data_IF_746390008820
#
_entry.id   IF_746390008820
#
_cell.length_a   1.000
_cell.length_b   1.000
_cell.length_c   1.000
_cell.angle_alpha   90.00
_cell.angle_beta   90.00
_cell.angle_gamma   90.00
#
_symmetry.space_group_name_H-M   'P 1'
#
loop_
_entity.id
_entity.type
_entity.pdbx_description
1 polymer ?
#
# COMPACT_ATOMS: atom_id res chain seq x y z
N UNK A 1 -19.48 -28.61 0.34
CA UNK A 1 -21.01 -27.58 -0.06
C UNK A 1 -20.48 -27.33 -1.48
N UNK A 2 -21.38 -27.71 -2.22
CA UNK A 2 -21.32 -27.08 -3.82
C UNK A 2 -21.43 -25.24 -3.38
N UNK A 3 -20.57 -25.06 -4.38
CA UNK A 3 -20.25 -23.57 -4.94
C UNK A 3 -21.82 -22.70 -5.32
N UNK A 4 -23.14 -23.44 -6.07
CA UNK A 4 -24.34 -23.07 -6.13
C UNK A 4 -24.90 -22.77 -5.03
N UNK A 5 -25.02 -23.86 -4.03
CA UNK A 5 -25.40 -23.83 -2.67
C UNK A 5 -25.16 -22.61 -2.13
N UNK A 6 -24.04 -22.38 -1.84
CA UNK A 6 -22.92 -21.06 -1.25
C UNK A 6 -23.38 -19.84 -1.90
N UNK A 7 -23.47 -19.67 -2.75
CA UNK A 7 -24.27 -18.78 -3.59
C UNK A 7 -25.45 -18.32 -2.96
N UNK A 8 -26.56 -19.44 -2.65
CA UNK A 8 -27.80 -19.45 -2.83
C UNK A 8 -27.72 -19.00 -1.01
N UNK A 9 -27.06 -19.40 -0.23
CA UNK A 9 -26.93 -18.41 1.36
C UNK A 9 -26.11 -16.94 1.59
N UNK A 10 -25.32 -16.99 0.24
CA UNK A 10 -24.93 -15.21 0.05
C UNK A 10 -26.33 -14.61 -0.46
N UNK A 11 -26.83 -14.78 -0.68
CA UNK A 11 -28.43 -14.38 -0.99
C UNK A 11 -29.39 -13.89 0.33
N UNK A 12 -29.11 -14.96 0.95
CA UNK A 12 -30.29 -14.65 2.28
C UNK A 12 -29.83 -14.04 3.50
N UNK A 13 -30.56 -12.98 3.53
CA UNK A 13 -30.03 -12.11 4.87
C UNK A 13 -30.10 -12.46 6.11
N UNK A 14 -30.62 -13.71 6.45
CA UNK A 14 -31.05 -14.49 7.77
C UNK A 14 -29.33 -15.22 8.11
N UNK A 15 -28.89 -15.73 6.98
CA UNK A 15 -27.62 -16.48 7.05
C UNK A 15 -26.91 -15.42 7.58
N UNK A 16 -25.87 -15.98 8.48
CA UNK A 16 -24.60 -15.49 8.90
C UNK A 16 -23.33 -16.19 7.87
N UNK A 17 -22.97 -14.68 7.18
CA UNK A 17 -21.59 -14.65 6.61
C UNK A 17 -20.70 -15.51 7.24
N UNK A 18 -19.98 -16.76 6.90
CA UNK A 18 -18.79 -17.44 7.67
C UNK A 18 -17.43 -17.40 7.05
N UNK A 19 -16.41 -17.24 7.59
CA UNK A 19 -14.83 -17.10 6.83
C UNK A 19 -14.97 -18.13 5.97
N UNK A 20 -15.17 -19.18 6.58
CA UNK A 20 -15.13 -20.48 5.99
C UNK A 20 -16.22 -21.04 4.41
N UNK A 21 -17.00 -19.96 4.37
CA UNK A 21 -17.62 -19.75 3.61
C UNK A 21 -17.07 -19.00 1.89
N UNK A 22 -17.04 -17.77 2.84
CA UNK A 22 -15.73 -16.79 1.73
C UNK A 22 -14.87 -17.18 1.06
N UNK A 23 -14.19 -18.38 1.10
CA UNK A 23 -13.44 -19.03 0.69
C UNK A 23 -13.52 -19.60 -0.11
N UNK A 24 -14.48 -19.67 -0.31
CA UNK A 24 -14.91 -20.49 -1.96
C UNK A 24 -14.80 -19.32 -3.20
N UNK A 25 -15.06 -18.34 -2.82
CA UNK A 25 -14.71 -17.02 -3.68
C UNK A 25 -13.33 -16.79 -4.18
N UNK A 26 -12.24 -17.34 -3.32
CA UNK A 26 -11.03 -17.66 -3.95
C UNK A 26 -10.86 -17.88 -4.97
N UNK A 27 -10.16 -17.66 -5.68
CA UNK A 27 -9.84 -18.35 -7.00
C UNK A 27 -10.83 -18.55 -7.99
N UNK A 28 -12.01 -17.72 -8.28
CA UNK A 28 -13.39 -17.89 -8.93
C UNK A 28 -12.94 -17.41 -10.47
N UNK A 29 -13.16 -18.10 -11.50
CA UNK A 29 -12.77 -17.60 -12.50
C UNK A 29 -14.02 -18.02 -13.47
N UNK A 30 -13.65 -17.47 -15.02
CA UNK A 30 -14.35 -18.30 -16.22
C UNK A 30 -16.29 -18.31 -15.67
N UNK A 31 -16.80 -19.23 -15.78
CA UNK A 31 -18.10 -19.55 -15.77
C UNK A 31 -18.87 -18.98 -14.06
N UNK A 32 -18.12 -19.40 -12.92
CA UNK A 32 -18.49 -19.33 -11.66
C UNK A 32 -18.77 -17.95 -11.61
N UNK A 33 -17.62 -16.90 -11.61
CA UNK A 33 -17.79 -15.32 -11.47
C UNK A 33 -18.81 -14.72 -12.61
N UNK A 34 -19.35 -15.49 -13.20
CA UNK A 34 -20.41 -14.76 -14.66
C UNK A 34 -21.33 -15.10 -13.36
N UNK A 35 -21.30 -16.44 -12.86
CA UNK A 35 -22.59 -16.80 -12.03
C UNK A 35 -23.11 -16.21 -10.69
N UNK A 36 -21.85 -15.85 -9.78
CA UNK A 36 -21.72 -15.02 -8.92
C UNK A 36 -22.78 -13.58 -9.48
N UNK A 37 -21.63 -12.96 -10.27
CA UNK A 37 -22.24 -11.86 -11.01
C UNK A 37 -23.83 -11.65 -11.36
N UNK A 38 -24.02 -12.45 -11.55
CA UNK A 38 -26.05 -12.90 -11.97
C UNK A 38 -26.46 -12.73 -10.77
N UNK A 39 -25.93 -12.83 -9.67
CA UNK A 39 -26.94 -13.01 -8.06
C UNK A 39 -26.56 -12.16 -7.86
N UNK A 40 -25.39 -11.09 -7.63
CA UNK A 40 -24.64 -9.86 -6.82
C UNK A 40 -25.86 -9.16 -6.69
N UNK A 41 -26.59 -8.83 -8.10
CA UNK A 41 -27.04 -7.50 -7.89
C UNK A 41 -28.67 -8.25 -7.06
N UNK A 42 -28.84 -9.21 -6.53
CA UNK A 42 -30.18 -9.94 -5.81
C UNK A 42 -29.70 -9.61 -4.24
N UNK A 43 -28.22 -9.67 -4.17
CA UNK A 43 -28.01 -9.54 -2.38
C UNK A 43 -28.12 -8.41 -2.52
N UNK A 44 -29.01 -8.02 -0.77
CA UNK A 44 -28.96 -6.76 0.20
C UNK A 44 -27.39 -5.77 -0.22
N UNK A 45 -27.38 -4.59 -0.12
CA UNK A 45 -26.73 -3.60 -0.26
C UNK A 45 -25.76 -3.58 0.87
N UNK A 46 -25.78 -3.76 2.34
CA UNK A 46 -25.66 -4.02 3.37
C UNK A 46 -24.22 -5.57 3.30
N UNK A 47 -25.46 -6.55 2.82
CA UNK A 47 -24.79 -7.62 2.69
C UNK A 47 -23.11 -8.03 1.77
N UNK A 48 -23.66 -6.92 0.11
CA UNK A 48 -22.49 -6.90 -0.32
C UNK A 48 -21.42 -6.29 0.02
N UNK A 49 -21.61 -4.80 1.23
CA UNK A 49 -20.91 -4.51 1.74
C UNK A 49 -19.59 -5.02 2.80
N UNK A 50 -20.88 -6.48 3.56
CA UNK A 50 -20.14 -6.69 4.66
C UNK A 50 -19.18 -8.11 3.70
N UNK A 51 -20.11 -9.03 2.89
CA UNK A 51 -19.10 -9.35 2.18
C UNK A 51 -17.36 -9.30 1.44
N UNK A 52 -17.77 -7.74 0.83
CA UNK A 52 -16.44 -7.57 0.50
C UNK A 52 -15.18 -6.98 1.86
N UNK A 53 -15.95 -6.60 2.99
CA UNK A 53 -14.55 -5.79 3.73
C UNK A 53 -14.18 -7.24 4.37
N UNK A 54 -14.79 -8.38 4.83
CA UNK A 54 -14.67 -9.60 5.31
C UNK A 54 -13.81 -10.22 4.11
N UNK A 55 -13.67 -10.23 2.47
CA UNK A 55 -12.86 -10.84 1.90
C UNK A 55 -11.56 -9.85 1.95
N UNK A 56 -11.34 -8.36 1.84
CA UNK A 56 -10.35 -7.94 2.15
C UNK A 56 -9.65 -7.95 3.95
N UNK A 57 -10.65 -8.27 4.86
CA UNK A 57 -9.45 -8.89 5.67
C UNK A 57 -8.73 -10.12 6.01
N UNK A 58 -9.93 -10.99 5.03
CA UNK A 58 -9.41 -12.01 4.44
C UNK A 58 -7.27 -12.48 4.12
N UNK A 59 -8.03 -11.43 3.14
CA UNK A 59 -6.61 -11.05 2.16
C UNK A 59 -4.92 -11.03 3.25
N UNK A 60 -5.52 -9.92 3.86
CA UNK A 60 -4.62 -9.07 4.75
C UNK A 60 -3.63 -10.08 5.35
N UNK A 61 -5.01 -11.50 6.49
CA UNK A 61 -4.10 -12.32 6.95
C UNK A 61 -4.03 -13.58 6.31
N UNK A 62 -4.40 -13.65 4.57
CA UNK A 62 -3.78 -14.52 4.05
C UNK A 62 -3.43 -14.85 3.01
N UNK A 63 -2.18 -14.79 2.81
CA UNK A 63 -1.72 -14.14 1.27
C UNK A 63 -1.83 -15.30 0.16
N UNK A 64 -2.21 -16.32 0.37
CA UNK A 64 -3.03 -17.33 -0.50
C UNK A 64 -4.10 -17.19 -1.12
N UNK A 65 -5.10 -16.12 -0.77
CA UNK A 65 -6.48 -15.93 -1.10
C UNK A 65 -5.99 -15.22 -2.09
N UNK A 66 -7.20 -15.70 -3.46
CA UNK A 66 -7.38 -14.94 -4.06
C UNK A 66 -8.50 -14.24 -4.66
N UNK A 67 -9.13 -12.94 -4.61
CA UNK A 67 -10.52 -12.60 -4.45
C UNK A 67 -10.54 -11.58 -5.75
N UNK A 68 -9.24 -11.21 -6.73
CA UNK A 68 -8.92 -10.19 -7.12
C UNK A 68 -9.81 -10.21 -8.68
N UNK A 69 -10.56 -11.26 -9.10
CA UNK A 69 -11.83 -11.61 -9.82
C UNK A 69 -13.15 -11.04 -9.43
N UNK A 70 -13.25 -11.12 -8.29
CA UNK A 70 -14.55 -10.69 -6.96
C UNK A 70 -14.74 -9.36 -7.21
N UNK A 71 -13.50 -8.61 -6.53
CA UNK A 71 -13.24 -7.46 -6.45
C UNK A 71 -13.25 -6.26 -7.71
N UNK A 72 -13.04 -7.26 -9.03
CA UNK A 72 -12.77 -6.62 -9.98
C UNK A 72 -13.80 -6.53 -10.70
N UNK A 73 -15.07 -7.25 -10.51
CA UNK A 73 -16.05 -7.30 -10.60
C UNK A 73 -17.17 -6.17 -9.87
N UNK A 74 -16.87 -5.99 -8.41
CA UNK A 74 -17.14 -4.99 -7.61
C UNK A 74 -17.03 -3.73 -7.63
N UNK A 75 -15.65 -3.63 -8.47
CA UNK A 75 -15.51 -2.03 -9.43
C UNK A 75 -16.54 -1.06 -9.66
N UNK A 76 -17.90 -2.11 -10.59
CA UNK A 76 -19.17 -1.50 -10.66
C UNK A 76 -20.24 -1.73 -10.06
N UNK A 77 -20.05 -1.85 -8.79
CA UNK A 77 -21.04 -1.59 -7.69
C UNK A 77 -22.08 -0.60 -7.81
N UNK A 78 -23.50 -0.59 -7.61
CA UNK A 78 -24.18 0.50 -7.68
C UNK A 78 -23.62 1.15 -6.40
N UNK A 79 -23.42 0.62 -5.02
CA UNK A 79 -23.13 1.48 -3.96
C UNK A 79 -21.35 1.42 -3.85
N UNK A 80 -21.11 2.77 -3.78
CA UNK A 80 -19.70 3.35 -3.32
C UNK A 80 -19.06 2.88 -2.44
N UNK A 81 -19.87 2.35 -1.23
CA UNK A 81 -18.68 1.43 -0.59
C UNK A 81 -17.92 0.27 -0.81
N UNK A 82 -19.18 -0.11 -1.80
CA UNK A 82 -18.69 -1.76 -2.04
C UNK A 82 -17.51 -1.33 -2.99
N UNK A 83 -17.45 -0.27 -4.45
CA UNK A 83 -16.76 -0.15 -5.27
C UNK A 83 -15.43 0.15 -4.60
N UNK A 84 -15.47 1.40 -3.44
CA UNK A 84 -14.05 1.32 -2.72
C UNK A 84 -13.39 0.66 -1.91
N UNK A 85 -14.11 -0.06 -1.02
CA UNK A 85 -13.25 -1.51 -0.50
C UNK A 85 -12.64 -2.64 -1.76
N UNK A 86 -13.47 -2.86 -3.05
CA UNK A 86 -12.97 -3.56 -4.09
C UNK A 86 -12.08 -2.64 -4.61
N UNK A 87 -11.75 -1.38 -4.74
CA UNK A 87 -10.68 -1.06 -5.80
C UNK A 87 -9.36 -1.23 -4.25
N UNK A 88 -9.44 -1.27 -2.93
CA UNK A 88 -8.91 -1.64 -1.85
C UNK A 88 -8.06 -3.03 -1.95
N UNK A 89 -9.35 -3.56 -2.07
CA UNK A 89 -8.83 -4.83 -2.23
C UNK A 89 -8.03 -5.43 -3.51
N UNK A 90 -7.83 -4.65 -4.37
CA UNK A 90 -6.85 -5.00 -5.66
C UNK A 90 -5.53 -4.11 -5.41
N UNK A 91 -5.55 -3.63 -4.23
CA UNK A 91 -3.55 -2.63 -4.13
C UNK A 91 -2.83 -3.70 -4.71
N UNK A 92 -2.88 -4.86 -3.91
CA UNK A 92 -1.51 -5.50 -4.51
C UNK A 92 -1.63 -6.84 -5.43
N UNK A 93 -2.64 -6.03 -6.52
CA UNK A 93 -3.46 -7.00 -7.43
C UNK A 93 -2.20 -6.43 -8.54
N UNK A 94 -1.76 -7.86 -9.42
CA UNK A 94 -0.64 -7.70 -10.62
C UNK A 94 -1.12 -7.64 -11.89
N UNK A 95 -2.93 -8.11 -12.04
CA UNK A 95 -4.18 -8.22 -12.59
C UNK A 95 -3.83 -6.71 -13.77
N UNK A 96 -3.22 -6.70 -14.92
CA UNK A 96 -2.74 -5.31 -15.30
C UNK A 96 -4.76 -4.74 -15.64
N UNK A 97 -5.40 -5.41 -16.03
CA UNK A 97 -6.71 -5.33 -16.43
C UNK A 97 -7.49 -4.35 -15.89
N UNK A 98 -7.08 -4.49 -14.80
CA UNK A 98 -8.14 -3.24 -14.08
C UNK A 98 -7.35 -2.20 -13.73
N UNK A 99 -6.29 -1.57 -14.61
CA UNK A 99 -5.85 -0.21 -14.66
C UNK A 99 -6.75 0.49 -15.34
N UNK A 100 -7.40 0.53 -16.11
CA UNK A 100 -8.38 0.72 -16.94
C UNK A 100 -9.94 1.41 -15.87
N UNK A 101 -10.44 0.24 -15.63
CA UNK A 101 -11.42 0.40 -14.47
C UNK A 101 -10.78 1.59 -13.26
N UNK A 102 -9.57 0.87 -12.60
CA UNK A 102 -8.99 2.34 -11.80
C UNK A 102 -8.99 3.70 -12.08
N UNK A 103 -8.47 3.94 -12.81
CA UNK A 103 -8.51 5.65 -14.13
C UNK A 103 -9.87 5.60 -13.94
N UNK A 104 -10.72 5.34 -14.56
CA UNK A 104 -11.92 5.77 -14.45
C UNK A 104 -12.41 5.98 -13.11
N UNK A 105 -12.75 5.04 -12.39
CA UNK A 105 -13.14 5.66 -11.34
C UNK A 105 -12.28 6.44 -10.63
N UNK A 106 -10.57 6.81 -10.58
CA UNK A 106 -10.22 7.71 -9.78
C UNK A 106 -11.02 9.31 -10.35
N UNK A 107 -11.32 9.22 -11.98
CA UNK A 107 -11.50 10.71 -12.85
C UNK A 107 -12.87 11.13 -12.18
N UNK A 108 -13.75 9.84 -12.43
CA UNK A 108 -14.83 10.24 -12.84
C UNK A 108 -16.01 9.82 -11.74
N UNK A 109 -15.91 8.85 -10.23
CA UNK A 109 -16.33 8.21 -9.21
C UNK A 109 -17.31 9.86 -8.53
N UNK A 110 -18.44 9.90 -7.89
CA UNK A 110 -18.74 10.69 -7.56
C UNK A 110 -18.52 10.71 -6.16
N UNK A 111 -18.22 9.71 -5.36
CA UNK A 111 -17.57 8.93 -4.35
C UNK A 111 -16.43 9.84 -3.91
N UNK A 112 -15.64 10.46 -3.09
CA UNK A 112 -14.36 10.97 -2.92
C UNK A 112 -13.97 9.86 -2.07
N UNK A 113 -14.50 8.86 -1.72
CA UNK A 113 -13.35 7.49 -0.78
C UNK A 113 -13.35 6.49 -2.01
N UNK A 114 -14.21 6.54 -3.08
CA UNK A 114 -13.81 5.17 -4.28
C UNK A 114 -12.48 5.97 -5.30
N UNK A 115 -12.49 7.65 -5.14
CA UNK A 115 -11.53 8.05 -5.89
C UNK A 115 -10.00 8.12 -5.15
N UNK A 116 -10.27 7.68 -4.07
CA UNK A 116 -9.11 7.69 -3.11
C UNK A 116 -8.74 6.67 -3.04
N UNK A 117 -9.33 5.71 -2.73
CA UNK A 117 -9.04 3.90 -3.06
C UNK A 117 -8.25 3.42 -4.14
N UNK A 118 -8.63 4.58 -5.23
CA UNK A 118 -8.65 3.73 -6.40
C UNK A 118 -6.91 4.17 -7.09
N UNK A 119 -6.87 5.49 -6.07
CA UNK A 119 -5.86 6.17 -6.45
C UNK A 119 -4.47 5.42 -5.48
N UNK A 120 -4.91 5.27 -4.54
CA UNK A 120 -4.17 3.93 -3.73
C UNK A 120 -3.59 2.88 -4.75
N UNK A 121 -5.09 2.30 -5.36
CA UNK A 121 -4.34 0.91 -6.07
C UNK A 121 -4.07 1.31 -7.31
N UNK A 122 -3.71 2.56 -7.83
CA UNK A 122 -3.07 2.87 -8.94
C UNK A 122 -1.32 2.95 -8.87
N UNK A 123 -1.31 2.64 -7.53
CA UNK A 123 0.27 3.22 -6.86
C UNK A 123 1.13 2.05 -7.50
N UNK A 124 0.84 0.71 -7.02
CA UNK A 124 1.39 -0.70 -7.30
C UNK A 124 1.45 -0.32 -8.86
N UNK A 125 0.69 0.03 -9.49
CA UNK A 125 0.72 -0.34 -11.18
C UNK A 125 1.87 1.39 -11.69
N UNK A 126 2.11 2.24 -10.79
CA UNK A 126 2.62 3.37 -10.64
C UNK A 126 4.66 2.62 -10.68
N UNK A 127 4.91 1.65 -9.60
CA UNK A 127 5.93 1.32 -9.73
C UNK A 127 6.05 -0.29 -10.71
N UNK A 128 5.40 -0.82 -10.81
CA UNK A 128 5.68 -1.60 -12.10
C UNK A 128 5.47 -0.93 -13.56
N UNK A 129 5.13 0.40 -14.00
CA UNK A 129 5.05 1.15 -15.08
C UNK A 129 6.73 1.45 -14.80
N UNK A 130 7.58 2.12 -14.00
CA UNK A 130 8.40 2.76 -13.39
C UNK A 130 9.77 1.14 -13.85
N UNK A 131 9.34 -0.17 -13.66
CA UNK A 131 9.98 -1.15 -13.82
C UNK A 131 10.12 -1.88 -14.87
N UNK A 132 9.35 -0.90 -16.05
CA UNK A 132 9.38 -2.00 -17.10
C UNK A 132 8.14 -2.75 -17.43
N UNK A 133 7.48 -3.32 -16.20
CA UNK A 133 6.69 -4.66 -16.63
C UNK A 133 5.04 -3.62 -16.77
N UNK A 134 4.75 -2.58 -16.84
CA UNK A 134 3.38 -2.30 -17.91
C UNK A 134 3.96 -1.97 -19.00
N UNK A 135 3.32 -1.73 -19.74
CA UNK A 135 3.06 -1.12 -21.17
C UNK A 135 3.35 0.25 -20.96
N UNK A 136 4.46 1.27 -21.64
CA UNK A 136 4.75 2.41 -21.69
C UNK A 136 3.21 3.26 -21.52
N UNK A 137 2.22 3.04 -22.27
CA UNK A 137 1.24 4.02 -22.51
C UNK A 137 -0.11 3.68 -21.75
N UNK A 138 0.24 2.44 -20.71
CA UNK A 138 -0.68 2.50 -19.56
C UNK A 138 -0.26 3.00 -18.23
N UNK A 139 1.76 2.98 -18.39
CA UNK A 139 2.39 3.93 -16.92
C UNK A 139 1.35 5.09 -17.39
N UNK A 140 2.21 5.39 -18.74
CA UNK A 140 1.66 7.20 -18.94
C UNK A 140 0.21 7.74 -18.46
N UNK A 141 -0.77 6.62 -18.84
CA UNK A 141 -2.03 6.86 -18.64
C UNK A 141 -2.56 6.98 -17.17
N UNK A 142 -1.96 6.17 -16.55
CA UNK A 142 -1.48 6.30 -15.01
C UNK A 142 -1.41 7.15 -14.26
N UNK A 143 -0.01 8.02 -14.87
CA UNK A 143 0.39 9.16 -14.43
C UNK A 143 -0.09 10.39 -14.41
N UNK A 144 -0.88 10.33 -15.78
CA UNK A 144 -1.55 11.71 -16.43
C UNK A 144 -2.92 11.56 -15.56
N UNK A 145 -3.16 10.79 -15.05
CA UNK A 145 -4.93 10.49 -14.38
C UNK A 145 -4.47 10.79 -12.93
N UNK A 146 -3.38 10.57 -12.18
CA UNK A 146 -3.27 11.07 -11.28
C UNK A 146 -2.30 12.20 -10.74
N UNK A 147 -1.86 13.16 -11.73
CA UNK A 147 -1.54 14.46 -11.72
C UNK A 147 -2.48 15.50 -12.12
N UNK A 148 -3.64 15.02 -13.19
CA UNK A 148 -4.71 15.50 -13.33
C UNK A 148 -5.69 15.71 -11.89
N UNK A 149 -5.55 15.02 -10.79
CA UNK A 149 -6.17 14.26 -10.10
C UNK A 149 -6.09 15.73 -8.64
N UNK A 150 -5.08 15.50 -9.23
CA UNK A 150 -3.55 16.78 -7.94
C UNK A 150 -4.23 18.22 -8.17
N UNK A 151 -4.44 18.21 -9.89
CA UNK A 151 -3.86 19.55 -10.15
C UNK A 151 -5.58 20.22 -9.71
N UNK A 152 -6.53 19.16 -9.30
CA UNK A 152 -8.11 19.35 -9.01
C UNK A 152 -8.37 20.95 -7.88
N UNK A 153 -8.62 22.03 -8.10
CA UNK A 153 -8.85 22.42 -6.81
C UNK A 153 -9.72 22.33 -6.23
N UNK A 154 -11.21 21.69 -6.46
CA UNK A 154 -12.34 20.43 -5.67
C UNK A 154 -11.96 19.61 -5.26
N UNK A 155 -10.81 19.26 -5.54
CA UNK A 155 -10.80 17.32 -5.29
C UNK A 155 -10.38 17.57 -3.96
N UNK A 156 -10.74 16.48 -2.76
CA UNK A 156 -10.82 16.02 -1.36
C UNK A 156 -9.13 16.44 -0.95
N UNK A 157 -9.12 16.38 -0.02
CA UNK A 157 -7.84 16.72 0.31
C UNK A 157 -7.02 15.02 0.56
N UNK A 158 -7.62 13.70 0.94
CA UNK A 158 -7.62 12.38 0.80
C UNK A 158 -7.05 12.38 -0.51
N UNK A 159 -7.94 12.35 -1.39
CA UNK A 159 -8.04 11.83 -2.71
C UNK A 159 -6.37 12.70 -3.45
N UNK A 160 -6.34 13.71 -2.87
CA UNK A 160 -4.93 14.50 -3.70
C UNK A 160 -3.56 14.18 -2.66
N UNK A 161 -3.78 13.72 -1.47
CA UNK A 161 -3.04 12.85 -0.53
C UNK A 161 -2.12 11.35 -1.67
N UNK A 162 -3.30 10.72 -1.54
CA UNK A 162 -3.10 9.08 -2.49
C UNK A 162 -2.80 9.61 -3.64
N UNK A 163 -3.11 10.47 -4.54
CA UNK A 163 -2.63 10.34 -5.77
C UNK A 163 -1.02 10.74 -5.88
N UNK A 164 -0.48 12.09 -4.51
CA UNK A 164 1.00 12.25 -4.81
C UNK A 164 1.94 11.03 -4.27
N UNK A 165 0.93 10.33 -3.05
CA UNK A 165 1.57 8.98 -3.00
C UNK A 165 2.24 8.12 -4.56
N UNK A 166 0.69 8.05 -5.06
CA UNK A 166 0.86 7.07 -5.87
C UNK A 166 2.19 7.47 -6.98
N UNK A 167 1.77 8.93 -7.42
CA UNK A 167 2.45 8.92 -8.26
C UNK A 167 3.97 9.32 -8.21
N UNK A 168 4.12 9.16 -7.14
CA UNK A 168 6.15 9.74 -6.54
C UNK A 168 7.21 8.56 -7.34
N UNK A 169 6.51 7.44 -7.44
CA UNK A 169 7.40 6.28 -8.28
C UNK A 169 7.29 6.84 -9.96
N UNK A 170 7.21 7.67 -10.36
CA UNK A 170 7.48 7.84 -11.88
C UNK A 170 8.50 9.56 -11.80
N UNK A 171 9.59 8.48 -12.30
CA UNK A 171 10.79 9.79 -12.55
C UNK A 171 10.30 11.06 -13.53
N UNK A 172 10.14 12.01 -12.71
CA UNK A 172 9.95 13.41 -13.79
C UNK A 172 9.84 14.36 -13.02
N UNK A 173 10.50 16.16 -13.47
CA UNK A 173 10.56 16.82 -12.89
C UNK A 173 9.41 17.62 -12.53
N UNK A 174 7.93 17.06 -13.41
CA UNK A 174 6.73 17.34 -12.77
C UNK A 174 6.27 16.85 -11.54
N UNK A 175 6.93 15.58 -10.84
CA UNK A 175 6.53 14.90 -10.44
C UNK A 175 7.47 15.26 -8.58
N UNK A 176 8.85 15.35 -9.11
CA UNK A 176 9.33 16.61 -7.89
C UNK A 176 8.88 17.58 -7.77
N UNK A 177 8.42 18.24 -8.84
CA UNK A 177 7.69 19.67 -8.59
C UNK A 177 6.10 19.73 -7.10
N UNK A 178 5.92 18.53 -7.75
CA UNK A 178 4.59 18.10 -6.85
C UNK A 178 4.90 18.07 -5.52
N UNK A 179 5.61 17.05 -5.75
CA UNK A 179 6.14 16.55 -4.05
C UNK A 179 6.91 18.14 -3.45
N UNK A 180 7.34 18.30 -3.71
CA UNK A 180 8.11 19.91 -3.43
C UNK A 180 7.05 21.21 -2.94
N UNK A 181 5.83 20.66 -4.10
CA UNK A 181 4.94 22.11 -3.46
C UNK A 181 4.06 21.16 -1.79
N UNK A 182 3.84 19.78 -2.24
CA UNK A 182 3.08 19.54 -1.02
C UNK A 182 3.80 19.21 0.28
N UNK A 183 5.58 18.90 0.15
CA UNK A 183 5.83 19.44 1.35
C UNK A 183 5.99 20.95 1.57
N UNK A 184 5.99 21.74 1.14
CA UNK A 184 6.11 23.24 1.03
C UNK A 184 4.59 23.70 1.90
N UNK A 185 3.43 23.30 1.21
CA UNK A 185 2.11 24.10 1.57
C UNK A 185 1.59 24.41 2.38
N UNK A 186 2.33 23.51 3.77
CA UNK A 186 1.95 23.61 5.63
C UNK A 186 0.77 22.93 5.82
N UNK A 187 0.30 22.11 5.12
CA UNK A 187 -1.06 21.12 5.86
C UNK A 187 -0.02 20.03 5.86
N UNK A 188 0.08 19.74 7.50
CA UNK A 188 0.60 18.72 7.86
C UNK A 188 0.53 16.89 7.49
N UNK A 189 -0.96 16.94 6.89
CA UNK A 189 -0.98 15.74 6.18
C UNK A 189 -0.86 15.60 4.40
N UNK A 190 -0.39 16.89 4.07
CA UNK A 190 0.22 16.77 2.86
C UNK A 190 1.87 16.77 2.81
N UNK A 191 2.27 17.66 4.06
CA UNK A 191 3.61 17.17 4.72
C UNK A 191 3.97 15.52 4.53
N UNK A 192 3.41 15.13 5.35
CA UNK A 192 3.72 13.86 5.21
C UNK A 192 3.19 12.44 4.18
N UNK A 193 2.50 12.83 3.37
CA UNK A 193 2.08 12.03 2.03
C UNK A 193 3.41 12.66 0.80
N UNK A 194 4.08 14.02 1.35
CA UNK A 194 5.43 14.19 0.62
C UNK A 194 6.51 14.00 0.86
N UNK A 195 6.91 13.77 2.45
CA UNK A 195 7.57 12.29 3.00
C UNK A 195 7.34 11.29 2.47
N UNK A 196 6.74 10.56 2.63
CA UNK A 196 6.38 9.00 2.31
C UNK A 196 6.85 9.22 0.34
N UNK A 197 5.96 10.09 -0.21
CA UNK A 197 6.57 10.40 -2.10
C UNK A 197 7.74 10.37 -2.14
N UNK A 198 8.81 11.11 -0.98
CA UNK A 198 10.74 11.38 -1.38
C UNK A 198 11.10 9.85 -1.39
N UNK A 199 10.46 9.01 -0.33
CA UNK A 199 11.08 7.77 0.17
C UNK A 199 10.60 6.97 -1.26
N UNK A 200 9.30 7.03 -1.92
CA UNK A 200 8.80 6.19 -2.83
C UNK A 200 9.75 6.58 -4.37
N UNK A 201 10.50 7.76 -4.41
CA UNK A 201 10.99 8.09 -6.14
C UNK A 201 12.00 7.65 -6.07
N UNK A 202 12.78 7.22 -4.92
CA UNK A 202 14.14 6.66 -5.16
C UNK A 202 14.92 7.15 -5.56
N UNK A 203 14.72 8.84 -5.37
CA UNK A 203 15.75 10.03 -5.78
C UNK A 203 16.76 10.30 -4.42
N UNK A 204 18.08 9.84 -4.02
CA UNK A 204 18.77 10.48 -3.10
C UNK A 204 18.92 11.84 -2.67
N UNK A 205 18.47 12.66 -3.84
CA UNK A 205 18.14 14.47 -3.81
C UNK A 205 17.20 14.78 -2.83
N UNK A 206 16.38 13.70 -2.09
CA UNK A 206 15.90 14.21 -0.90
C UNK A 206 16.03 13.71 0.20
N UNK A 207 17.33 13.51 0.07
CA UNK A 207 18.24 13.09 1.53
C UNK A 207 17.78 13.93 2.91
N UNK A 208 18.57 15.05 2.33
CA UNK A 208 18.97 16.22 3.59
C UNK A 208 17.61 16.58 3.81
N UNK A 209 16.56 16.58 3.34
CA UNK A 209 14.97 16.95 3.63
C UNK A 209 14.70 15.65 4.83
N UNK A 210 14.37 14.55 4.21
CA UNK A 210 14.10 13.53 5.00
C UNK A 210 14.94 13.02 6.32
N UNK A 211 16.33 13.25 5.99
CA UNK A 211 17.26 13.36 7.68
C UNK A 211 16.42 14.65 8.40
N UNK A 212 16.40 15.71 7.90
CA UNK A 212 15.82 16.61 8.62
C UNK A 212 14.30 16.63 9.82
N UNK A 213 13.88 15.99 8.73
CA UNK A 213 12.44 14.97 9.20
C UNK A 213 12.60 14.43 10.18
N UNK A 214 13.49 13.46 10.70
CA UNK A 214 14.14 12.30 11.48
C UNK A 214 13.59 13.12 12.67
N UNK A 215 14.15 14.66 12.97
CA UNK A 215 13.81 15.35 14.48
C UNK A 215 12.89 15.78 14.39
N UNK A 216 11.77 16.16 13.55
CA UNK A 216 10.44 16.51 13.74
C UNK A 216 9.75 16.62 14.83
N UNK A 217 9.05 17.30 15.66
CA UNK A 217 8.34 17.41 16.65
C UNK A 217 7.18 16.42 16.76
N UNK A 218 6.47 16.33 15.76
CA UNK A 218 5.15 15.40 15.09
C UNK A 218 6.02 13.76 14.94
N UNK A 219 5.04 12.76 15.48
CA UNK A 219 5.90 11.72 15.91
C UNK A 219 5.55 11.39 14.28
N UNK A 220 4.04 11.55 13.79
CA UNK A 220 3.74 11.22 12.65
C UNK A 220 4.85 11.40 11.06
N UNK A 221 5.00 12.80 11.64
CA UNK A 221 6.43 13.14 9.91
C UNK A 221 7.81 12.13 10.48
N UNK A 222 8.18 11.84 11.76
CA UNK A 222 9.16 11.16 12.17
C UNK A 222 8.82 9.62 11.75
N UNK A 223 8.40 9.20 11.77
CA UNK A 223 7.19 8.01 11.30
C UNK A 223 7.82 7.47 9.83
N UNK A 224 7.42 8.77 9.09
CA UNK A 224 7.29 8.75 7.63
C UNK A 224 8.72 9.05 7.21
N UNK A 225 9.17 9.75 7.70
CA UNK A 225 10.58 10.53 7.45
C UNK A 225 11.92 8.66 7.64
N UNK A 226 11.48 8.61 8.89
CA UNK A 226 12.15 6.70 9.02
C UNK A 226 11.74 5.99 7.91
N UNK A 227 10.85 5.72 7.71
CA UNK A 227 10.70 5.16 6.21
C UNK A 227 11.15 5.39 4.72
N UNK A 228 11.14 6.73 4.74
CA UNK A 228 11.75 6.94 3.90
C UNK A 228 12.98 7.10 3.77
N UNK A 229 13.65 6.99 4.79
CA UNK A 229 15.18 6.47 4.94
C UNK A 229 15.97 5.04 4.49
N UNK A 230 14.77 4.48 4.65
CA UNK A 230 14.23 2.91 4.70
C UNK A 230 14.88 3.01 2.97
N UNK A 231 13.60 3.24 2.49
CA UNK A 231 13.07 3.03 1.00
C UNK A 231 14.32 4.00 0.39
N UNK A 232 15.10 4.71 0.77
CA UNK A 232 15.93 5.68 -0.43
C UNK A 232 17.19 4.64 -0.06
N UNK A 233 17.38 3.71 1.33
CA UNK A 233 18.43 2.74 1.19
C UNK A 233 19.85 3.22 1.22
N UNK A 234 20.36 4.58 1.23
CA UNK A 234 21.36 5.59 1.78
C UNK A 234 21.68 4.98 2.66
N UNK A 235 23.32 4.36 2.91
CA UNK A 235 24.15 4.41 4.39
C UNK A 235 24.49 5.74 5.38
N UNK A 236 24.13 6.57 4.39
CA UNK A 236 24.15 7.87 5.39
C UNK A 236 23.01 8.13 5.67
N UNK A 237 22.23 8.19 6.12
CA UNK A 237 20.76 8.16 6.98
C UNK A 237 20.91 7.28 8.13
N UNK A 238 21.46 5.57 8.23
CA UNK A 238 21.80 5.10 8.86
C UNK A 238 21.84 5.50 10.77
N UNK A 239 22.75 6.79 10.73
CA UNK A 239 22.79 7.35 12.33
C UNK A 239 21.84 7.98 12.73
N UNK A 240 20.73 8.63 11.79
CA UNK A 240 19.73 9.21 12.20
C UNK A 240 18.41 8.40 12.51
N UNK A 241 18.46 7.00 11.88
CA UNK A 241 17.27 6.36 11.66
C UNK A 241 17.44 5.70 13.16
N UNK A 242 19.28 5.46 13.58
CA UNK A 242 19.66 4.77 14.77
C UNK A 242 19.47 5.40 16.34
N UNK A 243 19.04 6.91 15.99
CA UNK A 243 18.31 7.73 16.83
C UNK A 243 17.06 7.27 17.26
N UNK A 244 15.97 7.02 16.33
CA UNK A 244 14.84 7.09 16.40
C UNK A 244 14.67 5.79 17.11
N UNK A 245 15.02 4.85 17.61
CA UNK A 245 15.55 3.54 17.98
C UNK A 245 14.86 3.51 19.24
N UNK A 246 15.05 4.88 20.12
CA UNK A 246 14.63 5.66 21.55
C UNK A 246 13.28 7.06 21.30
N UNK A 247 13.07 6.43 20.14
CA UNK A 247 11.72 7.25 20.12
C UNK A 247 10.82 7.19 21.27
N UNK A 248 9.98 8.31 22.14
CA UNK A 248 8.99 8.09 22.48
C UNK A 248 7.69 8.11 22.12
N UNK A 249 7.60 7.71 20.75
CA UNK A 249 6.44 6.91 20.26
C UNK A 249 6.52 5.43 19.39
N UNK A 250 6.31 4.50 20.18
CA UNK A 250 6.37 3.06 19.32
C UNK A 250 6.49 2.85 17.69
N UNK A 251 5.62 3.48 17.23
CA UNK A 251 5.61 3.41 16.07
C UNK A 251 6.78 3.91 15.07
N UNK A 252 7.23 4.89 16.03
CA UNK A 252 8.26 5.46 15.14
C UNK A 252 9.63 4.75 15.61
N UNK A 253 9.70 4.19 16.67
CA UNK A 253 10.78 2.81 16.48
C UNK A 253 10.56 1.68 16.05
N UNK A 254 9.71 1.26 15.58
CA UNK A 254 9.06 0.19 15.09
C UNK A 254 9.84 0.67 13.40
N UNK A 255 9.38 1.38 12.70
CA UNK A 255 9.58 2.50 11.62
C UNK A 255 11.00 1.85 11.52
N UNK A 256 12.04 2.85 12.42
CA UNK A 256 13.11 2.78 12.02
C UNK A 256 14.27 1.54 12.25
N UNK A 257 13.69 0.27 13.26
CA UNK A 257 13.80 -0.90 13.04
C UNK A 257 13.89 -1.53 11.71
N UNK A 258 12.24 -1.59 10.72
CA UNK A 258 12.47 -1.90 9.59
C UNK A 258 13.17 -1.00 8.76
N UNK A 259 13.58 0.58 8.71
CA UNK A 259 14.88 1.04 7.71
C UNK A 259 16.14 0.56 8.11
N UNK A 260 16.22 0.20 9.50
CA UNK A 260 17.73 -0.20 9.68
C UNK A 260 17.66 -1.65 8.62
N UNK A 261 17.03 -2.36 8.83
CA UNK A 261 16.97 -3.42 8.06
C UNK A 261 16.97 -3.79 6.75
N UNK A 262 16.31 -2.81 5.97
CA UNK A 262 16.15 -2.28 4.50
C UNK A 262 17.34 -1.73 3.95
N UNK A 263 17.55 -1.00 4.90
CA UNK A 263 18.84 -0.28 4.53
C UNK A 263 20.73 -0.96 4.76
N UNK A 264 20.21 -1.85 5.76
CA UNK A 264 21.38 -3.09 5.77
C UNK A 264 22.83 -2.84 6.53
N UNK A 265 23.84 -3.08 5.57
CA UNK A 265 25.13 -3.02 6.54
C UNK A 265 25.43 -2.98 7.47
N UNK A 266 26.55 -3.10 7.53
CA UNK A 266 27.38 -3.41 9.39
C UNK A 266 27.09 -2.92 10.48
N UNK A 267 26.61 -1.71 9.91
CA UNK A 267 26.30 -0.32 11.21
C UNK A 267 24.67 -0.71 11.42
N UNK A 268 23.81 -0.88 11.09
CA UNK A 268 22.44 -1.07 11.14
C UNK A 268 22.41 -2.68 11.54
N UNK A 269 23.08 -3.67 10.89
CA UNK A 269 23.20 -5.24 11.79
C UNK A 269 23.35 -4.88 13.20
N UNK A 270 24.77 -4.11 13.43
CA UNK A 270 25.09 -3.81 14.85
C UNK A 270 24.35 -3.29 16.15
N UNK A 271 22.98 -2.44 15.55
CA UNK A 271 21.99 -1.33 15.53
C UNK A 271 20.60 -2.60 16.08
N UNK A 272 20.52 -3.24 15.29
CA UNK A 272 19.50 -4.13 15.42
C UNK A 272 19.98 -5.01 16.25
N UNK A 273 21.06 -5.93 16.30
CA UNK A 273 21.68 -6.60 17.53
C UNK A 273 21.20 -6.13 18.82
N UNK A 274 21.25 -4.93 19.08
CA UNK A 274 21.30 -3.89 20.37
C UNK A 274 19.55 -4.06 20.93
N UNK A 275 18.68 -4.21 19.37
CA UNK A 275 17.63 -3.87 19.91
C UNK A 275 16.95 -5.28 20.32
N UNK A 276 17.69 -5.96 20.41
CA UNK A 276 17.46 -7.75 20.96
C UNK A 276 17.71 -7.83 22.28
N UNK A 277 18.08 -6.80 23.15
CA UNK A 277 18.08 -6.79 24.27
C UNK A 277 17.73 -5.17 25.34
N UNK A 278 16.56 -4.58 24.37
CA UNK A 278 15.88 -3.65 25.16
C UNK A 278 14.69 -3.90 25.63
N UNK A 279 14.32 -5.25 25.66
CA UNK A 279 13.05 -5.93 26.87
C UNK A 279 11.69 -5.43 26.03
N UNK A 280 11.35 -4.52 25.07
CA UNK A 280 10.82 -4.60 24.15
C UNK A 280 10.07 -5.72 23.28
N UNK A 281 9.35 -6.79 23.46
CA UNK A 281 9.04 -7.80 22.43
C UNK A 281 8.58 -7.39 21.17
N UNK A 282 8.05 -6.12 20.91
CA UNK A 282 7.53 -5.97 19.71
C UNK A 282 8.86 -5.66 18.80
N UNK A 283 9.81 -4.82 19.69
CA UNK A 283 11.43 -3.90 18.46
C UNK A 283 12.15 -5.37 18.43
N UNK A 284 11.91 -6.08 19.60
CA UNK A 284 12.51 -7.67 19.66
C UNK A 284 12.62 -8.21 18.28
N UNK A 285 11.34 -8.43 17.93
CA UNK A 285 10.61 -9.54 17.34
C UNK A 285 10.98 -8.77 15.92
N UNK A 286 10.80 -7.66 15.44
CA UNK A 286 10.67 -6.86 14.62
C UNK A 286 12.02 -6.17 14.37
N UNK A 287 12.91 -6.72 14.90
CA UNK A 287 14.77 -6.72 14.82
C UNK A 287 15.60 -7.91 14.56
N UNK A 288 14.16 -8.85 14.66
CA UNK A 288 15.07 -10.53 14.71
C UNK A 288 14.77 -10.24 13.20
N UNK A 289 13.43 -10.32 12.40
CA UNK A 289 12.57 -10.48 11.08
C UNK A 289 13.79 -9.58 10.07
N UNK A 290 14.00 -8.47 10.94
CA UNK A 290 15.51 -7.60 9.85
C UNK A 290 16.61 -8.24 9.69
N UNK A 291 16.81 -8.85 10.80
CA UNK A 291 18.35 -9.30 10.87
C UNK A 291 18.09 -10.59 9.90
N UNK A 292 17.11 -11.52 9.97
CA UNK A 292 17.25 -12.66 9.37
C UNK A 292 16.83 -12.11 7.38
N UNK A 293 16.49 -10.59 7.18
CA UNK A 293 16.07 -10.18 5.98
C UNK A 293 17.73 -9.99 5.23
N UNK A 294 18.71 -9.22 6.12
CA UNK A 294 19.71 -8.80 5.85
C UNK A 294 20.87 -9.57 5.66
N UNK A 295 20.33 -11.30 6.30
CA UNK A 295 20.82 -12.12 6.44
C UNK A 295 20.93 -12.98 4.76
N UNK A 296 19.58 -13.21 4.46
CA UNK A 296 19.29 -13.69 3.69
C UNK A 296 19.25 -13.02 2.08
N UNK A 297 19.50 -11.65 2.02
CA UNK A 297 20.05 -10.71 0.92
C UNK A 297 21.71 -10.85 1.25
N UNK A 298 22.11 -11.14 2.32
CA UNK A 298 23.73 -11.05 2.33
C UNK A 298 24.16 -13.12 1.14
N UNK A 299 23.41 -13.89 1.51
CA UNK A 299 23.39 -15.06 1.18
C UNK A 299 22.37 -15.74 0.90
N UNK A 300 21.52 -15.70 -0.22
CA UNK A 300 20.36 -16.05 -0.64
C UNK A 300 20.56 -17.61 -1.05
N UNK A 301 21.68 -18.51 -0.90
CA UNK A 301 21.76 -19.70 -0.94
C UNK A 301 22.11 -20.34 -0.06
N UNK A 302 22.68 -20.10 1.03
CA UNK A 302 23.03 -20.61 1.95
C UNK A 302 24.55 -20.91 1.85
N UNK A 303 25.48 -20.91 1.46
CA UNK A 303 26.39 -21.41 1.02
C UNK A 303 27.65 -20.94 1.71
N UNK A 304 27.72 -19.57 2.66
CA UNK A 304 28.52 -19.21 3.09
C UNK A 304 28.83 -19.80 4.89
N UNK A 305 28.19 -21.07 5.17
CA UNK A 305 27.81 -20.78 6.61
C UNK A 305 28.78 -22.50 6.59
N UNK A 306 29.52 -22.58 6.04
CA UNK A 306 30.77 -23.79 6.10
C UNK A 306 32.45 -23.34 5.38
N UNK A 307 32.60 -22.60 6.51
CA UNK A 307 34.24 -22.07 6.36
C UNK A 307 35.14 -22.21 7.09
#
# INVERSE_FOLDING_TARGET
MTLDNYFSELTDPEIVIKHSGLLQLSGLAGPEIIELLGLWSTIPTERRREIVDRMTELVEDNLDLDFASVFRACLRDKDDQVRAKAARGLEDSDDRTIIRPLIDLLLKDDSLEVRASAAVSLGKFAVMAQDGKVLKRDGERIRVALMEVIDRDDESLETRRRAIESVASFDSPQVEQIIKEAYDDGNPELKQSAIYAMGQSSDSAWMPIVIQETQSSDPAIRYEAATACGNLGEEDTVPHVIALLNDDDSLVQLASVRALGAIGGSLSKRALQQCLLMGDDAVEEAAKNALQEIEFDADPMGFSAES
#
